data_IF_331398733561
#
_entry.id   IF_331398733561
#
_cell.length_a   1.000
_cell.length_b   1.000
_cell.length_c   1.000
_cell.angle_alpha   90.00
_cell.angle_beta   90.00
_cell.angle_gamma   90.00
#
_symmetry.space_group_name_H-M   'P 1'
#
loop_
_entity.id
_entity.type
_entity.pdbx_description
1 polymer ?
#
# COMPACT_ATOMS: atom_id res chain seq x y z
N UNK A 1 27.16 -4.66 -5.90
CA UNK A 1 26.89 -5.36 -4.42
C UNK A 1 25.52 -6.10 -4.96
N UNK A 2 25.80 -7.40 -5.05
CA UNK A 2 24.81 -8.77 -5.63
C UNK A 2 23.47 -8.73 -4.01
N UNK A 3 22.61 -7.97 -4.32
CA UNK A 3 21.50 -7.95 -3.07
C UNK A 3 20.60 -9.03 -3.92
N UNK A 4 20.60 -10.32 -3.07
CA UNK A 4 19.51 -11.50 -3.26
C UNK A 4 18.67 -11.08 -3.47
N UNK A 5 17.76 -11.06 -4.13
CA UNK A 5 16.21 -10.67 -4.05
C UNK A 5 15.46 -11.39 -2.97
N UNK A 6 14.72 -11.10 -2.55
CA UNK A 6 13.96 -11.83 -1.22
C UNK A 6 12.63 -12.66 -1.83
N UNK A 7 12.85 -13.84 -0.96
CA UNK A 7 11.81 -14.69 -1.39
C UNK A 7 10.91 -14.48 -1.17
N UNK A 8 9.75 -14.24 -2.43
CA UNK A 8 8.35 -13.72 -2.79
C UNK A 8 7.31 -13.82 -1.00
N UNK A 9 7.52 -15.59 -0.43
CA UNK A 9 6.68 -15.63 0.71
C UNK A 9 7.04 -15.11 1.89
N UNK A 10 8.44 -14.39 1.63
CA UNK A 10 8.92 -13.98 3.25
C UNK A 10 8.77 -12.50 2.91
N UNK A 11 8.58 -11.87 1.74
CA UNK A 11 8.21 -10.70 1.28
C UNK A 11 6.89 -10.61 1.75
N UNK A 12 5.94 -11.34 1.49
CA UNK A 12 4.40 -11.57 1.95
C UNK A 12 4.37 -11.36 3.23
N UNK A 13 5.11 -12.12 3.70
CA UNK A 13 4.92 -12.31 5.06
C UNK A 13 5.18 -11.10 6.06
N UNK A 14 6.35 -10.37 5.78
CA UNK A 14 6.91 -9.38 6.32
C UNK A 14 5.91 -7.79 5.79
N UNK A 15 5.53 -7.87 4.47
CA UNK A 15 4.50 -7.07 4.20
C UNK A 15 3.60 -7.18 5.51
N UNK A 16 2.61 -7.96 5.23
CA UNK A 16 1.27 -8.06 5.87
C UNK A 16 1.24 -7.84 7.35
N UNK A 17 2.30 -8.61 7.95
CA UNK A 17 3.11 -8.25 9.42
C UNK A 17 3.35 -6.74 9.93
N UNK A 18 3.76 -6.05 8.36
CA UNK A 18 4.15 -4.33 8.83
C UNK A 18 2.74 -3.32 8.25
N UNK A 19 2.35 -3.93 7.87
CA UNK A 19 1.21 -3.40 7.06
C UNK A 19 0.28 -2.39 7.89
N UNK A 20 -0.37 -1.66 8.34
CA UNK A 20 -1.03 -1.35 9.53
C UNK A 20 -3.15 -1.87 8.59
N UNK A 21 -3.30 -2.99 9.35
CA UNK A 21 -4.84 -3.39 8.55
C UNK A 21 -5.95 -2.27 9.35
N UNK A 22 -6.97 -2.11 8.36
CA UNK A 22 -7.88 -1.21 9.08
C UNK A 22 -8.65 -2.04 10.20
N UNK A 23 -8.75 -0.89 11.55
CA UNK A 23 -9.37 -1.31 12.67
C UNK A 23 -11.10 -1.33 12.41
N UNK A 24 -11.12 -0.45 11.36
CA UNK A 24 -12.65 0.16 11.32
C UNK A 24 -13.09 -0.87 9.97
N UNK A 25 -12.65 -1.39 9.48
CA UNK A 25 -13.17 -1.90 8.34
C UNK A 25 -14.35 -3.00 8.51
N UNK A 26 -15.21 -3.58 8.02
CA UNK A 26 -16.22 -4.62 8.31
C UNK A 26 -16.40 -5.56 7.42
N UNK A 27 -15.84 -5.56 5.99
CA UNK A 27 -15.06 -6.20 4.99
C UNK A 27 -14.37 -7.26 5.09
N UNK A 28 -14.18 -8.21 4.69
CA UNK A 28 -12.98 -9.24 4.97
C UNK A 28 -12.01 -8.39 3.44
N UNK A 29 -10.47 -8.79 4.39
CA UNK A 29 -9.38 -8.77 3.24
C UNK A 29 -9.54 -10.00 2.39
N UNK A 30 -8.85 -9.82 1.10
CA UNK A 30 -9.10 -11.43 0.15
C UNK A 30 -7.57 -11.58 -0.50
N UNK A 31 -7.17 -12.51 -0.61
CA UNK A 31 -5.73 -13.27 -0.92
C UNK A 31 -5.91 -13.44 -2.15
N UNK A 32 -5.76 -13.07 -3.08
CA UNK A 32 -5.65 -13.38 -4.98
C UNK A 32 -3.96 -13.90 -5.06
N UNK A 33 -4.51 -15.16 -5.48
CA UNK A 33 -2.93 -15.73 -6.12
C UNK A 33 -3.49 -15.93 -7.77
N UNK A 34 -2.00 -15.03 -8.19
CA UNK A 34 -1.99 -15.20 -9.79
C UNK A 34 -1.05 -15.90 -10.42
N UNK A 35 -0.96 -15.98 -11.17
CA UNK A 35 -0.19 -16.82 -12.53
C UNK A 35 -0.01 -16.68 -13.89
N UNK A 36 1.53 -16.44 -14.22
CA UNK A 36 1.84 -16.36 -15.55
C UNK A 36 2.32 -14.84 -15.77
N UNK A 37 0.74 -13.93 -15.39
CA UNK A 37 0.15 -12.24 -15.67
C UNK A 37 -0.76 -11.81 -15.24
N UNK A 38 -0.93 -10.81 -15.39
CA UNK A 38 -2.15 -10.15 -15.12
C UNK A 38 -3.18 -10.53 -16.05
N UNK A 39 -3.52 -10.57 -17.14
CA UNK A 39 -4.48 -11.26 -17.87
C UNK A 39 -5.02 -12.34 -17.81
N UNK A 40 -4.27 -13.69 -17.05
CA UNK A 40 -4.94 -14.54 -16.71
C UNK A 40 -5.91 -14.64 -15.52
N UNK A 41 -7.11 -15.11 -15.52
CA UNK A 41 -7.81 -15.21 -14.37
C UNK A 41 -6.97 -15.50 -13.08
N UNK A 42 -7.17 -15.34 -11.66
CA UNK A 42 -6.57 -15.65 -10.74
C UNK A 42 -7.13 -16.96 -10.33
N UNK A 43 -5.86 -17.83 -9.89
CA UNK A 43 -6.01 -19.41 -9.55
C UNK A 43 -6.27 -19.61 -8.96
N UNK A 44 -6.69 -18.83 -7.29
CA UNK A 44 -7.77 -19.08 -6.27
C UNK A 44 -8.14 -17.68 -5.76
N UNK A 45 -8.82 -17.30 -4.87
CA UNK A 45 -9.46 -16.31 -3.98
C UNK A 45 -10.10 -16.80 -3.10
N UNK A 46 -9.21 -16.25 -1.67
CA UNK A 46 -9.53 -16.27 -0.08
C UNK A 46 -10.01 -15.06 0.40
N UNK A 47 -11.17 -15.00 0.97
CA UNK A 47 -11.05 -14.34 2.35
C UNK A 47 -10.23 -14.72 3.29
N UNK A 48 -9.60 -13.95 4.04
CA UNK A 48 -8.78 -14.31 5.28
C UNK A 48 -8.68 -13.09 5.97
N UNK A 49 -10.43 -12.72 6.33
CA UNK A 49 -10.64 -12.22 7.34
C UNK A 49 -10.23 -10.66 7.71
N UNK A 50 -11.17 -9.85 8.61
CA UNK A 50 -11.01 -7.89 8.70
C UNK A 50 -9.62 -7.99 9.03
N UNK A 51 -9.12 -8.49 9.30
CA UNK A 51 -7.66 -8.16 10.00
C UNK A 51 -6.71 -8.40 9.49
N UNK A 52 -6.86 -9.58 8.05
CA UNK A 52 -5.75 -10.03 7.22
C UNK A 52 -4.96 -10.83 7.81
N UNK A 53 -5.31 -12.07 8.42
CA UNK A 53 -4.87 -13.10 9.46
C UNK A 53 -3.52 -13.30 9.06
N UNK A 54 -1.95 -13.16 9.18
CA UNK A 54 -0.72 -13.33 8.40
C UNK A 54 -0.02 -14.32 7.80
N UNK A 55 -0.79 -15.34 9.68
CA UNK A 55 -0.46 -16.86 9.10
C UNK A 55 -1.73 -16.85 8.34
N UNK A 56 -2.62 -17.18 7.83
CA UNK A 56 -3.48 -17.42 7.12
C UNK A 56 -3.24 -17.10 5.75
N UNK A 57 -2.77 -16.06 5.71
CA UNK A 57 -2.24 -15.55 3.86
C UNK A 57 -1.27 -16.24 3.40
N UNK A 58 0.11 -16.50 4.90
CA UNK A 58 1.25 -17.17 4.37
C UNK A 58 0.77 -18.64 4.25
N UNK A 59 0.08 -19.51 4.92
CA UNK A 59 -0.15 -20.49 4.55
C UNK A 59 -0.89 -21.00 3.09
N UNK A 60 -1.73 -19.95 2.78
CA UNK A 60 -2.52 -20.06 1.86
C UNK A 60 -1.37 -19.41 0.71
N UNK A 61 -0.31 -18.71 0.40
CA UNK A 61 0.38 -18.25 -0.38
C UNK A 61 1.59 -19.49 -0.62
N UNK A 62 1.96 -20.22 0.65
CA UNK A 62 2.91 -21.08 0.24
C UNK A 62 2.13 -22.35 -0.24
N UNK A 63 0.66 -22.78 -0.06
CA UNK A 63 0.16 -23.92 -0.84
C UNK A 63 0.22 -23.82 -1.99
N UNK A 64 0.10 -22.66 -2.90
CA UNK A 64 0.08 -21.97 -4.52
C UNK A 64 1.16 -21.51 -4.82
N UNK A 65 2.38 -21.71 -4.09
CA UNK A 65 3.19 -20.48 -4.76
C UNK A 65 4.07 -21.62 -5.97
N UNK A 66 4.77 -20.76 -6.82
CA UNK A 66 5.45 -21.21 -7.59
C UNK A 66 6.17 -19.72 -8.47
N UNK A 67 7.30 -19.92 -9.34
CA UNK A 67 7.99 -18.93 -9.24
C UNK A 67 7.42 -18.16 -10.62
N UNK A 68 6.15 -18.37 -11.07
CA UNK A 68 5.42 -17.62 -11.93
C UNK A 68 4.33 -17.04 -11.17
N UNK A 69 4.15 -17.02 -10.00
CA UNK A 69 3.19 -16.53 -9.20
C UNK A 69 3.56 -15.28 -8.62
N UNK A 70 1.91 -14.46 -8.41
CA UNK A 70 2.26 -13.41 -8.10
C UNK A 70 0.79 -13.51 -6.66
N UNK A 71 1.15 -12.57 -5.70
CA UNK A 71 0.15 -12.37 -4.57
C UNK A 71 -0.45 -11.09 -4.65
N UNK A 72 -1.62 -10.88 -4.17
CA UNK A 72 -2.23 -9.71 -4.46
C UNK A 72 -3.23 -9.69 -3.36
N UNK A 73 -3.09 -9.03 -1.80
CA UNK A 73 -3.85 -8.87 -0.69
C UNK A 73 -4.39 -7.52 -0.98
N UNK A 74 -5.62 -7.48 -1.27
CA UNK A 74 -6.74 -6.64 -1.55
C UNK A 74 -7.40 -6.69 0.57
N UNK A 75 -6.76 -5.15 1.00
CA UNK A 75 -7.64 -5.10 2.56
C UNK A 75 -7.44 -3.69 2.62
N UNK A 76 -7.93 -2.99 3.66
CA UNK A 76 -8.24 -1.65 3.88
C UNK A 76 -6.97 -1.38 5.00
N UNK A 77 -6.71 0.14 4.95
CA UNK A 77 -6.39 1.14 6.25
C UNK A 77 -7.07 2.29 6.20
N UNK A 78 -6.96 3.02 7.72
CA UNK A 78 -7.76 4.10 7.90
C UNK A 78 -7.05 5.50 7.76
N UNK A 79 -7.62 5.87 6.86
CA UNK A 79 -7.35 7.13 6.61
C UNK A 79 -8.52 8.51 6.51
N UNK A 80 -8.36 9.61 6.97
CA UNK A 80 -8.96 10.52 6.97
C UNK A 80 -9.91 11.38 5.48
N UNK A 81 -11.17 10.83 5.51
CA UNK A 81 -11.78 11.20 4.28
C UNK A 81 -12.99 12.19 4.52
N UNK A 82 -12.92 12.92 3.29
CA UNK A 82 -14.24 13.68 3.30
C UNK A 82 -15.75 13.41 2.77
N UNK A 83 -16.60 13.03 3.23
CA UNK A 83 -18.15 12.33 2.97
C UNK A 83 -19.03 13.15 3.91
N UNK A 84 -19.48 14.24 3.13
CA UNK A 84 -19.95 15.26 4.19
C UNK A 84 -19.18 15.89 5.27
N UNK A 85 -18.95 15.34 6.32
CA UNK A 85 -18.42 15.50 7.35
C UNK A 85 -16.86 14.92 7.14
N UNK A 86 -15.46 15.34 7.70
CA UNK A 86 -14.10 14.71 7.96
C UNK A 86 -14.09 13.84 9.02
N UNK A 87 -14.26 11.99 8.70
CA UNK A 87 -14.20 11.08 9.16
C UNK A 87 -12.84 9.77 8.69
N UNK A 88 -12.26 9.41 10.00
CA UNK A 88 -11.09 8.08 9.57
C UNK A 88 -12.30 7.16 9.31
N UNK A 89 -11.86 6.62 8.32
CA UNK A 89 -12.64 5.59 6.95
C UNK A 89 -11.73 4.20 6.49
N UNK A 90 -12.19 3.18 6.68
CA UNK A 90 -11.40 1.92 6.14
C UNK A 90 -11.10 2.52 4.62
N UNK A 91 -10.12 2.20 4.20
CA UNK A 91 -9.48 3.15 2.32
C UNK A 91 -9.23 1.53 1.97
N UNK A 92 -9.38 1.15 0.41
CA UNK A 92 -8.87 -0.13 -0.13
C UNK A 92 -7.78 0.50 -0.25
N UNK A 93 -6.43 -1.15 -0.02
CA UNK A 93 -4.82 -0.77 -0.36
C UNK A 93 -5.00 -2.31 -0.85
N UNK A 94 -3.98 -2.21 -1.70
CA UNK A 94 -3.87 -3.57 -2.96
C UNK A 94 -2.21 -3.76 -2.75
N UNK A 95 -1.96 -5.01 -2.01
CA UNK A 95 -0.30 -4.97 -1.50
C UNK A 95 -0.02 -6.59 -2.32
N UNK A 96 0.84 -6.47 -3.34
CA UNK A 96 1.41 -6.95 -4.47
C UNK A 96 2.63 -7.25 -4.28
N UNK A 97 2.94 -9.19 -3.84
CA UNK A 97 4.52 -9.60 -4.83
C UNK A 97 4.53 -10.16 -5.52
N UNK A 98 5.47 -10.37 -6.53
CA UNK A 98 5.64 -10.67 -7.33
C UNK A 98 6.75 -11.86 -7.43
N UNK A 99 6.43 -12.83 -8.19
CA UNK A 99 7.81 -13.88 -8.49
C UNK A 99 8.67 -13.76 -9.19
N UNK A 100 10.12 -14.51 -9.42
CA UNK A 100 10.26 -13.84 -10.35
C UNK A 100 10.31 -13.74 -11.67
N UNK A 101 9.33 -14.81 -12.21
CA UNK A 101 8.89 -15.11 -13.99
C UNK A 101 7.41 -14.97 -14.14
N UNK A 102 7.18 -14.11 -12.96
CA UNK A 102 5.63 -13.42 -13.55
C UNK A 102 6.29 -12.10 -14.19
N UNK A 103 4.98 -11.69 -15.16
CA UNK A 103 4.83 -10.88 -15.83
C UNK A 103 4.51 -10.03 -15.13
N UNK A 104 4.86 -8.87 -15.30
CA UNK A 104 5.20 -7.74 -14.84
C UNK A 104 5.79 -6.49 -15.53
N UNK A 105 4.81 -5.21 -16.04
CA UNK A 105 5.72 -4.05 -16.75
C UNK A 105 6.69 -3.80 -16.28
N UNK A 106 7.23 -3.26 -14.77
CA UNK A 106 8.57 -2.68 -14.56
C UNK A 106 9.70 -3.19 -13.69
N UNK A 107 9.14 -4.48 -13.79
CA UNK A 107 10.05 -5.07 -13.34
C UNK A 107 10.26 -5.09 -11.38
N UNK A 108 9.23 -4.73 -11.44
CA UNK A 108 9.17 -4.75 -9.26
C UNK A 108 8.70 -5.78 -8.51
N UNK A 109 9.54 -5.94 -7.68
CA UNK A 109 9.33 -6.88 -6.57
C UNK A 109 7.91 -7.12 -5.41
N UNK A 110 7.75 -5.74 -5.16
CA UNK A 110 6.63 -5.72 -4.73
C UNK A 110 6.22 -3.91 -5.20
N UNK A 111 4.62 -3.94 -5.09
CA UNK A 111 3.59 -2.77 -5.63
C UNK A 111 2.61 -2.34 -5.01
N UNK A 112 2.44 -1.37 -4.19
CA UNK A 112 1.05 -1.41 -3.45
C UNK A 112 0.80 -0.14 -4.11
N UNK A 113 -0.66 -0.38 -4.26
CA UNK A 113 -1.56 0.63 -4.74
C UNK A 113 -2.28 0.94 -3.61
N UNK A 114 -2.58 2.43 -3.36
CA UNK A 114 -3.11 3.17 -2.28
C UNK A 114 -4.36 3.60 -2.27
N UNK A 115 -4.82 3.99 -3.68
CA UNK A 115 -6.12 4.19 -3.93
C UNK A 115 -5.63 5.81 -4.61
N UNK A 116 -6.83 6.44 -4.59
CA UNK A 116 -6.87 8.18 -5.31
C UNK A 116 -5.45 9.19 -4.55
N UNK A 117 -5.16 10.06 -5.49
CA UNK A 117 -4.27 10.71 -4.83
C UNK A 117 -4.90 11.87 -4.07
N UNK A 118 -6.34 11.76 -4.06
CA UNK A 118 -6.86 13.11 -3.15
C UNK A 118 -6.82 12.59 -1.66
N UNK A 119 -6.58 11.69 -1.23
CA UNK A 119 -6.52 11.15 -0.30
C UNK A 119 -5.08 11.79 0.38
N UNK A 120 -4.34 12.01 -0.33
CA UNK A 120 -2.78 12.75 0.01
C UNK A 120 -2.36 14.02 -0.57
N UNK A 121 -3.75 14.74 -1.44
CA UNK A 121 -2.90 15.84 -1.83
C UNK A 121 -4.19 16.78 -1.15
N UNK A 122 -4.07 17.75 -0.54
CA UNK A 122 -4.77 18.99 -0.01
C UNK A 122 -5.86 19.51 -1.28
N UNK A 123 -6.84 19.82 -0.90
CA UNK A 123 -7.52 20.65 -2.55
C UNK A 123 -7.79 21.81 -1.40
N UNK A 124 -7.54 23.14 -2.15
CA UNK A 124 -7.19 24.77 -2.07
C UNK A 124 -8.51 25.18 -2.31
N UNK A 125 -9.86 24.04 -2.83
CA UNK A 125 -11.11 24.77 -2.37
C UNK A 125 -11.74 24.59 -0.96
N UNK A 126 -10.95 23.47 -0.21
CA UNK A 126 -11.46 23.03 1.23
C UNK A 126 -10.09 23.31 1.97
N UNK A 127 -10.65 24.55 2.66
CA UNK A 127 -9.37 24.80 3.57
C UNK A 127 -9.27 24.12 5.07
N UNK A 128 -10.15 23.62 5.53
CA UNK A 128 -10.02 22.14 6.19
C UNK A 128 -9.21 20.98 6.18
N UNK A 129 -8.67 20.88 4.63
CA UNK A 129 -9.16 19.98 4.36
C UNK A 129 -6.74 19.35 4.97
N UNK A 130 -6.17 20.44 5.10
CA UNK A 130 -4.89 20.38 5.21
C UNK A 130 -4.37 20.12 6.35
N UNK A 131 -5.05 20.00 7.16
CA UNK A 131 -4.88 19.08 8.44
C UNK A 131 -4.76 18.01 8.41
N UNK A 132 -6.22 17.25 7.71
CA UNK A 132 -6.25 15.60 7.93
C UNK A 132 -5.84 15.33 6.61
N UNK A 133 -5.61 15.81 5.55
CA UNK A 133 -4.61 15.58 4.56
C UNK A 133 -3.40 15.16 5.27
N UNK A 134 -2.75 16.19 5.69
CA UNK A 134 -1.18 15.93 6.67
C UNK A 134 -0.98 14.70 7.22
N UNK A 135 -2.35 14.23 8.23
CA UNK A 135 -2.25 12.87 8.25
C UNK A 135 -2.32 12.02 8.17
N UNK A 136 -2.57 12.15 7.16
CA UNK A 136 -3.01 10.58 5.76
C UNK A 136 -1.64 10.49 5.16
N UNK A 137 -0.80 11.64 4.81
CA UNK A 137 0.87 11.93 4.43
C UNK A 137 1.37 11.26 5.26
N UNK A 138 1.48 11.48 6.95
CA UNK A 138 2.71 11.37 7.39
C UNK A 138 2.21 9.70 7.57
N UNK A 139 1.27 9.27 7.69
CA UNK A 139 0.83 7.90 7.79
C UNK A 139 1.51 7.28 6.72
N UNK A 140 1.38 7.38 5.46
CA UNK A 140 2.05 7.05 4.33
C UNK A 140 3.09 7.03 4.62
N UNK A 141 4.22 8.21 4.59
CA UNK A 141 5.42 8.04 5.30
C UNK A 141 6.27 6.98 6.52
N UNK A 142 5.00 6.80 7.34
CA UNK A 142 5.56 6.27 8.35
C UNK A 142 5.26 4.83 7.78
N UNK A 143 4.46 4.39 7.33
CA UNK A 143 4.45 3.36 5.90
C UNK A 143 5.86 2.70 5.39
N UNK A 144 6.17 3.87 4.74
CA UNK A 144 6.88 3.60 4.06
C UNK A 144 8.27 3.24 4.47
N UNK A 145 8.45 4.12 5.59
CA UNK A 145 9.63 3.69 6.59
C UNK A 145 9.74 2.52 7.42
N UNK A 146 8.54 1.78 7.46
CA UNK A 146 8.53 0.60 8.15
C UNK A 146 8.74 -0.28 7.72
N UNK A 147 8.57 -0.60 5.61
CA UNK A 147 8.70 -0.88 5.29
C UNK A 147 10.08 -1.52 4.83
N UNK A 148 10.69 -0.44 4.58
CA UNK A 148 11.85 -0.39 4.38
C UNK A 148 12.88 -0.99 5.22
N UNK A 149 12.45 -1.13 6.84
CA UNK A 149 13.03 -1.54 7.40
C UNK A 149 13.07 -3.49 7.34
N UNK A 150 11.88 -3.40 7.24
CA UNK A 150 10.87 -4.87 7.28
C UNK A 150 11.50 -5.51 5.74
N UNK A 151 11.59 -4.69 4.85
CA UNK A 151 12.27 -5.69 3.35
C UNK A 151 13.11 -5.37 2.78
N UNK A 152 14.31 -4.39 4.02
CA UNK A 152 15.72 -4.46 2.84
C UNK A 152 15.49 -4.03 1.70
N UNK A 153 14.44 -2.55 1.59
CA UNK A 153 14.69 -1.97 -0.50
C UNK A 153 15.98 -1.40 -0.65
N UNK A 154 16.10 -1.56 -1.80
CA UNK A 154 16.77 -1.27 -2.49
C UNK A 154 16.86 0.04 -3.14
N UNK A 155 15.70 0.05 -3.70
CA UNK A 155 14.80 0.94 -4.80
C UNK A 155 13.72 1.24 -4.06
N UNK A 156 12.83 2.68 -4.22
CA UNK A 156 11.75 2.95 -4.19
C UNK A 156 11.62 3.66 -5.56
N UNK A 157 9.98 3.69 -5.53
CA UNK A 157 9.47 4.75 -6.64
C UNK A 157 7.75 5.13 -5.87
N UNK A 158 7.61 6.59 -5.96
CA UNK A 158 6.58 6.73 -5.44
C UNK A 158 5.82 7.39 -6.84
N UNK A 159 5.12 6.94 -7.13
CA UNK A 159 3.86 7.11 -8.31
C UNK A 159 2.72 7.81 -8.21
N UNK A 160 2.27 8.96 -8.97
CA UNK A 160 0.79 9.79 -8.95
C UNK A 160 0.45 9.48 -10.69
N UNK A 161 -1.14 9.28 -10.38
CA UNK A 161 -1.89 9.03 -11.56
C UNK A 161 -1.92 10.69 -12.48
N UNK A 162 -1.53 11.43 -11.51
CA UNK A 162 -0.94 13.03 -12.45
C UNK A 162 -0.02 12.78 -12.95
N UNK A 163 0.82 11.94 -13.22
CA UNK A 163 2.15 11.43 -13.78
C UNK A 163 3.21 12.62 -13.46
N UNK A 164 3.10 13.76 -12.24
CA UNK A 164 3.82 14.45 -11.48
C UNK A 164 4.65 14.12 -10.65
N UNK A 165 5.84 13.93 -10.29
CA UNK A 165 6.77 13.96 -9.00
C UNK A 165 5.84 13.66 -7.82
N UNK A 166 5.57 12.96 -6.92
CA UNK A 166 4.36 13.08 -6.29
C UNK A 166 5.08 13.01 -4.87
N UNK A 167 6.05 12.50 -4.80
CA UNK A 167 7.09 12.67 -3.74
C UNK A 167 7.45 14.16 -3.37
N UNK A 168 7.85 14.88 -4.23
CA UNK A 168 7.33 16.37 -4.00
C UNK A 168 6.25 16.89 -3.73
N UNK A 169 5.37 16.40 -4.42
CA UNK A 169 4.18 17.66 -4.08
C UNK A 169 3.77 17.03 -2.42
N UNK A 170 4.25 15.66 -2.01
CA UNK A 170 4.13 15.73 -0.82
C UNK A 170 5.12 16.73 0.35
N UNK A 171 6.34 16.27 -0.03
CA UNK A 171 7.01 17.63 0.66
C UNK A 171 6.38 19.01 0.58
N UNK A 172 5.59 19.51 -0.54
CA UNK A 172 5.44 20.68 -0.51
C UNK A 172 4.18 20.92 0.22
N UNK A 173 2.99 19.93 0.45
CA UNK A 173 1.76 19.35 1.59
C UNK A 173 2.45 20.08 3.10
N UNK A 174 3.61 19.26 3.28
CA UNK A 174 3.96 19.71 4.63
C UNK A 174 4.55 20.60 4.92
N UNK A 175 5.36 21.36 3.82
CA UNK A 175 5.81 22.29 4.30
C UNK A 175 5.31 23.30 4.72
N UNK A 176 3.67 23.37 3.85
CA UNK A 176 2.55 24.47 3.88
C UNK A 176 2.22 24.44 5.12
N UNK A 177 2.05 23.16 6.23
CA UNK A 177 2.00 23.25 7.75
C UNK A 177 2.92 24.25 8.04
N UNK A 178 4.25 24.02 7.65
CA UNK A 178 5.24 24.65 8.85
C UNK A 178 5.46 25.90 8.78
N UNK A 179 4.73 26.74 7.49
CA UNK A 179 4.83 27.74 7.47
C UNK A 179 3.81 28.30 8.47
N UNK A 180 2.37 27.58 8.37
CA UNK A 180 1.28 27.87 8.88
C UNK A 180 1.54 27.97 10.75
N UNK A 181 2.16 27.12 10.97
CA UNK A 181 2.29 27.08 12.41
C UNK A 181 3.30 28.29 13.14
N UNK A 182 4.52 28.64 12.00
CA UNK A 182 5.71 29.69 12.51
C UNK A 182 4.92 31.33 12.31
N UNK A 183 3.41 31.06 11.58
CA UNK A 183 3.01 32.61 11.26
C UNK A 183 1.96 32.77 12.85
N UNK A 184 1.65 31.71 13.66
CA UNK A 184 0.64 31.69 14.60
C UNK A 184 1.61 31.66 15.96
#
# INVERSE_FOLDING_TARGET
>A
SNTTPINPLTALERLTLAFPVSKLAHAASTLRILAVSFAEPPVAEHEVGTLAHPELVSDLASEFYNPDSAFQLDTFWDLWTLEGDWRLAPCRVSLQVFGEQFDRPDGEDIRIEFGPDSQFLPDPAIPSSTRLIQSNIRSLLHLVAELEKALSVSKKLLWSESGENFAEQLQRALQLQQTAERLN
#
